data_IF_021620127299
#
_entry.id   IF_021620127299
#
_cell.length_a   1.000
_cell.length_b   1.000
_cell.length_c   1.000
_cell.angle_alpha   90.00
_cell.angle_beta   90.00
_cell.angle_gamma   90.00
#
_symmetry.space_group_name_H-M   'P 1'
#
loop_
_entity.id
_entity.type
_entity.pdbx_description
1 polymer ?
#
# COMPACT_ATOMS: atom_id res chain seq x y z
N UNK A 1 -4.09 17.36 -42.15
CA UNK A 1 -4.19 17.85 -40.64
C UNK A 1 -5.10 18.72 -40.19
N UNK A 2 -6.05 18.26 -39.55
CA UNK A 2 -7.21 19.19 -39.36
C UNK A 2 -6.57 20.31 -38.39
N UNK A 3 -7.18 21.39 -38.48
CA UNK A 3 -6.57 22.62 -37.70
C UNK A 3 -7.92 22.51 -36.58
N UNK A 4 -6.88 23.04 -35.32
CA UNK A 4 -7.11 22.85 -33.50
C UNK A 4 -8.76 23.27 -33.17
N UNK A 5 -9.18 24.60 -34.34
CA UNK A 5 -10.60 24.63 -34.23
C UNK A 5 -11.50 23.60 -34.69
N UNK A 6 -11.24 22.69 -35.67
CA UNK A 6 -12.05 21.72 -36.11
C UNK A 6 -11.62 20.73 -35.16
N UNK A 7 -10.81 20.16 -34.86
CA UNK A 7 -10.88 19.32 -33.98
C UNK A 7 -11.41 19.47 -32.32
N UNK A 8 -11.75 20.73 -32.40
CA UNK A 8 -12.43 21.41 -31.20
C UNK A 8 -13.84 20.90 -31.12
N UNK A 9 -14.14 21.62 -32.43
CA UNK A 9 -15.73 21.74 -33.39
C UNK A 9 -16.41 19.90 -33.11
N UNK A 10 -15.47 19.34 -33.70
CA UNK A 10 -15.74 17.81 -33.88
C UNK A 10 -15.79 16.93 -32.43
N UNK A 11 -14.61 17.33 -31.36
CA UNK A 11 -15.27 16.70 -30.23
C UNK A 11 -16.35 17.52 -29.56
N UNK A 12 -16.66 18.69 -29.65
CA UNK A 12 -18.42 18.95 -28.94
C UNK A 12 -19.45 18.04 -29.96
N UNK A 13 -19.45 18.38 -30.97
CA UNK A 13 -20.15 17.58 -31.69
C UNK A 13 -20.32 16.09 -31.46
N UNK A 14 -19.11 15.49 -30.82
CA UNK A 14 -19.61 14.03 -30.59
C UNK A 14 -19.92 14.04 -28.91
N UNK A 15 -19.37 15.06 -28.21
CA UNK A 15 -19.81 15.19 -26.87
C UNK A 15 -21.44 15.32 -26.60
N UNK A 16 -21.99 16.29 -27.47
CA UNK A 16 -23.41 16.53 -27.67
C UNK A 16 -24.10 15.37 -28.06
N UNK A 17 -23.96 14.47 -29.48
CA UNK A 17 -24.67 13.67 -29.42
C UNK A 17 -23.59 12.27 -30.05
N UNK A 18 -23.45 11.57 -28.94
CA UNK A 18 -22.06 10.51 -29.38
C UNK A 18 -23.00 9.35 -30.40
N UNK A 19 -23.77 9.05 -30.06
CA UNK A 19 -24.47 8.00 -31.05
C UNK A 19 -24.36 8.02 -32.37
N UNK A 20 -24.69 9.72 -32.57
CA UNK A 20 -24.68 9.83 -33.83
C UNK A 20 -23.24 9.94 -34.56
N UNK A 21 -22.55 10.37 -33.74
CA UNK A 21 -21.19 11.18 -34.60
C UNK A 21 -20.15 10.53 -33.80
N UNK A 22 -19.88 9.65 -33.30
CA UNK A 22 -18.84 8.73 -32.99
C UNK A 22 -17.65 8.22 -33.85
N UNK A 23 -17.89 7.53 -35.18
CA UNK A 23 -17.23 7.32 -36.13
C UNK A 23 -16.57 8.43 -36.64
N UNK A 24 -16.58 9.49 -36.29
CA UNK A 24 -15.44 10.84 -36.89
C UNK A 24 -14.59 11.25 -36.30
N UNK A 25 -14.59 10.07 -34.96
CA UNK A 25 -13.16 10.73 -34.02
C UNK A 25 -12.21 9.67 -35.09
N UNK A 26 -12.82 8.67 -35.94
CA UNK A 26 -11.43 7.86 -36.99
C UNK A 26 -10.87 8.87 -37.54
N UNK A 27 -11.08 9.94 -37.82
CA UNK A 27 -10.51 10.86 -38.72
C UNK A 27 -9.65 11.76 -38.60
N UNK A 28 -9.47 11.66 -36.84
CA UNK A 28 -8.41 12.34 -36.13
C UNK A 28 -6.98 11.12 -36.02
N UNK A 29 -5.87 11.82 -36.24
CA UNK A 29 -4.56 10.97 -36.42
C UNK A 29 -4.36 10.65 -34.87
N UNK A 30 -4.43 9.71 -34.03
CA UNK A 30 -4.18 9.96 -32.73
C UNK A 30 -2.89 9.92 -32.41
N UNK A 31 -1.80 9.92 -33.47
CA UNK A 31 -0.38 9.34 -33.02
C UNK A 31 -0.17 10.63 -32.81
N UNK A 32 -0.92 12.23 -33.07
CA UNK A 32 -0.33 13.02 -32.46
C UNK A 32 -0.99 13.75 -30.87
N UNK A 33 0.03 14.35 -30.26
CA UNK A 33 -0.62 14.52 -28.83
C UNK A 33 -1.50 15.36 -28.68
N UNK A 34 -1.67 16.06 -29.66
CA UNK A 34 -3.02 17.34 -29.36
C UNK A 34 -4.62 16.71 -29.53
N UNK A 35 -4.92 15.88 -30.90
CA UNK A 35 -5.55 14.80 -31.05
C UNK A 35 -5.65 14.01 -30.11
N UNK A 36 -4.47 13.33 -30.07
CA UNK A 36 -5.23 11.88 -28.82
C UNK A 36 -5.50 12.43 -27.70
N UNK A 37 -5.12 13.60 -26.97
CA UNK A 37 -5.47 13.99 -25.66
C UNK A 37 -6.89 14.50 -25.43
N UNK A 38 -7.34 15.02 -26.94
CA UNK A 38 -8.82 15.69 -27.21
C UNK A 38 -9.55 14.87 -27.37
N UNK A 39 -9.37 13.37 -27.78
CA UNK A 39 -10.31 11.99 -28.14
C UNK A 39 -10.15 11.50 -26.88
N UNK A 40 -9.42 11.83 -26.02
CA UNK A 40 -9.37 10.78 -24.34
C UNK A 40 -10.41 11.93 -23.86
N UNK A 41 -10.71 13.28 -23.38
CA UNK A 41 -11.26 13.96 -23.59
C UNK A 41 -12.55 13.98 -23.43
N UNK A 42 -13.22 13.32 -24.72
CA UNK A 42 -14.21 12.91 -25.45
C UNK A 42 -14.62 11.43 -24.56
N UNK A 43 -14.11 10.64 -24.59
CA UNK A 43 -13.91 9.44 -24.11
C UNK A 43 -14.22 9.41 -22.46
N UNK A 44 -13.90 10.50 -21.78
CA UNK A 44 -13.88 10.72 -20.57
C UNK A 44 -14.76 11.30 -20.21
N UNK A 45 -15.92 12.35 -20.76
CA UNK A 45 -17.32 12.49 -20.87
C UNK A 45 -18.07 11.54 -21.60
N UNK A 46 -18.04 10.65 -22.43
CA UNK A 46 -19.03 9.92 -23.14
C UNK A 46 -19.35 8.85 -22.06
N UNK A 47 -17.74 8.17 -22.15
CA UNK A 47 -17.75 6.58 -21.15
C UNK A 47 -18.72 6.97 -19.61
N UNK A 48 -19.84 5.40 -20.25
CA UNK A 48 -20.66 5.24 -18.41
C UNK A 48 -19.74 4.76 -17.35
N UNK A 49 -20.27 5.27 -16.20
CA UNK A 49 -20.32 5.03 -15.13
C UNK A 49 -20.01 3.05 -14.76
N UNK A 50 -20.08 2.12 -15.78
CA UNK A 50 -19.88 1.25 -15.67
C UNK A 50 -19.25 0.21 -16.64
N UNK A 51 -18.96 -0.88 -16.68
CA UNK A 51 -18.46 -1.84 -17.51
C UNK A 51 -19.22 -2.63 -18.46
N UNK A 52 -19.06 -2.30 -19.61
CA UNK A 52 -19.70 -3.19 -20.57
C UNK A 52 -19.41 -4.32 -20.85
N UNK A 53 -20.30 -5.17 -20.76
CA UNK A 53 -20.30 -6.46 -21.57
C UNK A 53 -20.45 -7.65 -22.25
N UNK A 54 -19.37 -7.60 -23.80
CA UNK A 54 -19.96 -8.32 -25.19
C UNK A 54 -20.29 -9.44 -24.89
N UNK A 55 -20.07 -10.37 -23.83
CA UNK A 55 -20.17 -11.96 -24.21
C UNK A 55 -21.27 -12.60 -23.55
N UNK A 56 -22.21 -12.14 -23.01
CA UNK A 56 -23.52 -12.17 -22.17
C UNK A 56 -24.87 -11.22 -22.61
N UNK A 57 -24.74 -10.51 -23.87
CA UNK A 57 -25.85 -9.81 -23.89
C UNK A 57 -26.52 -9.12 -23.36
N UNK A 58 -25.58 -8.70 -22.20
CA UNK A 58 -26.23 -8.05 -20.81
C UNK A 58 -25.50 -6.94 -20.02
N UNK A 59 -25.79 -6.01 -19.59
CA UNK A 59 -25.37 -4.74 -19.00
C UNK A 59 -25.18 -5.33 -17.61
N UNK A 60 -24.54 -5.03 -16.77
CA UNK A 60 -24.52 -5.45 -15.40
C UNK A 60 -24.65 -3.41 -14.59
N UNK A 61 -26.05 -3.27 -15.01
CA UNK A 61 -26.17 -2.14 -14.09
C UNK A 61 -27.50 -2.46 -13.31
N UNK A 62 -27.48 -2.57 -12.29
CA UNK A 62 -28.58 -2.51 -11.02
C UNK A 62 -29.61 -3.35 -11.50
N UNK A 63 -29.24 -4.72 -11.75
CA UNK A 63 -30.20 -5.85 -12.47
C UNK A 63 -31.46 -5.27 -13.41
N UNK A 64 -31.16 -4.68 -14.25
CA UNK A 64 -31.49 -4.82 -15.52
C UNK A 64 -31.02 -5.28 -16.68
N UNK A 65 -31.23 -6.51 -16.79
CA UNK A 65 -31.00 -6.87 -18.48
C UNK A 65 -31.38 -5.98 -19.48
N UNK A 66 -30.64 -5.15 -19.44
CA UNK A 66 -30.70 -3.76 -20.58
C UNK A 66 -29.73 -4.54 -21.64
N UNK A 67 -30.43 -5.23 -22.33
CA UNK A 67 -29.74 -5.71 -23.85
C UNK A 67 -28.29 -4.51 -24.13
N UNK A 68 -27.34 -4.95 -24.36
CA UNK A 68 -26.22 -4.17 -24.91
C UNK A 68 -26.43 -3.46 -25.95
N UNK A 69 -26.89 -2.23 -25.97
CA UNK A 69 -27.14 -1.29 -26.77
C UNK A 69 -26.15 -1.10 -28.01
N UNK A 70 -26.33 -0.69 -29.43
CA UNK A 70 -25.73 -0.92 -30.68
C UNK A 70 -24.38 -0.10 -30.15
N UNK A 71 -25.06 0.96 -29.33
CA UNK A 71 -23.88 2.21 -28.88
C UNK A 71 -22.75 1.77 -27.78
N UNK A 72 -23.05 1.11 -27.18
CA UNK A 72 -22.38 0.50 -26.00
C UNK A 72 -21.36 -0.41 -26.94
N UNK A 73 -21.48 -1.05 -27.88
CA UNK A 73 -20.80 -2.22 -28.67
C UNK A 73 -19.68 -0.89 -29.48
N UNK A 74 -20.69 -0.18 -30.38
CA UNK A 74 -19.57 0.68 -31.52
C UNK A 74 -18.55 1.44 -30.22
N UNK A 75 -19.42 1.91 -29.38
CA UNK A 75 -18.55 2.78 -27.82
C UNK A 75 -17.49 2.13 -27.44
N UNK A 76 -17.58 0.59 -27.23
CA UNK A 76 -16.52 0.12 -26.66
C UNK A 76 -15.42 -0.50 -28.04
N UNK A 77 -15.92 -0.65 -28.83
CA UNK A 77 -14.90 -1.25 -30.28
C UNK A 77 -14.24 0.14 -30.34
N UNK A 78 -14.51 1.11 -30.72
CA UNK A 78 -13.78 2.37 -30.77
C UNK A 78 -12.98 3.34 -29.57
N UNK A 79 -13.72 2.77 -28.78
CA UNK A 79 -12.52 3.12 -27.21
C UNK A 79 -11.14 2.50 -27.69
N UNK A 80 -11.74 0.82 -27.72
CA UNK A 80 -10.67 -0.49 -27.67
C UNK A 80 -9.49 0.20 -29.12
N UNK A 81 -9.91 0.78 -30.40
CA UNK A 81 -8.90 1.07 -31.49
C UNK A 81 -8.28 2.32 -31.15
N UNK A 82 -8.68 3.57 -30.29
CA UNK A 82 -7.99 4.59 -29.36
C UNK A 82 -6.83 3.99 -28.68
N UNK A 83 -7.23 3.07 -27.80
CA UNK A 83 -6.47 2.17 -26.56
C UNK A 83 -5.33 1.73 -27.20
N UNK A 84 -5.44 0.84 -28.14
CA UNK A 84 -4.60 0.16 -28.43
C UNK A 84 -3.71 0.96 -29.40
N UNK A 85 -3.79 2.23 -30.24
CA UNK A 85 -2.93 3.02 -30.87
C UNK A 85 -1.99 4.17 -29.74
N UNK A 86 -2.82 4.37 -28.81
CA UNK A 86 -2.05 5.03 -27.26
C UNK A 86 -0.85 3.59 -26.84
N UNK A 87 -1.81 2.77 -26.12
CA UNK A 87 -0.98 1.51 -25.93
C UNK A 87 0.62 1.49 -26.66
N UNK A 88 0.55 1.38 -27.56
CA UNK A 88 1.62 0.68 -28.52
C UNK A 88 2.71 1.73 -28.98
N UNK A 89 2.12 3.15 -29.01
CA UNK A 89 3.02 4.63 -29.08
C UNK A 89 4.26 4.34 -27.66
N UNK A 90 5.13 4.70 -27.88
CA UNK A 90 6.55 4.78 -27.33
C UNK A 90 6.65 6.40 -26.59
N UNK A 91 5.57 6.86 -27.02
CA UNK A 91 6.12 8.50 -26.78
C UNK A 91 5.50 9.04 -25.54
N UNK A 92 6.34 10.51 -25.07
CA UNK A 92 6.28 10.70 -23.82
C UNK A 92 4.70 10.50 -23.68
N UNK A 93 3.75 11.53 -24.59
CA UNK A 93 2.10 11.83 -24.51
C UNK A 93 1.01 10.84 -24.35
N UNK A 94 1.89 10.15 -25.02
CA UNK A 94 1.04 8.33 -24.82
C UNK A 94 0.79 7.96 -23.22
N UNK A 95 1.78 8.21 -22.51
CA UNK A 95 1.73 7.63 -20.89
C UNK A 95 1.28 8.84 -20.41
N UNK A 96 0.80 10.24 -20.73
CA UNK A 96 0.08 11.34 -20.33
C UNK A 96 -1.00 10.79 -20.62
N UNK A 97 -1.50 10.75 -21.78
CA UNK A 97 -2.63 10.11 -22.02
C UNK A 97 -3.54 9.01 -21.33
N UNK A 98 -2.65 8.10 -21.45
CA UNK A 98 -3.45 6.56 -20.16
C UNK A 98 -3.44 7.07 -18.63
N UNK A 99 -2.45 7.91 -17.95
CA UNK A 99 -2.45 8.79 -17.16
C UNK A 99 -3.65 9.17 -16.59
N UNK A 100 -4.18 10.15 -17.72
CA UNK A 100 -5.28 10.77 -17.76
C UNK A 100 -6.73 10.18 -17.73
N UNK A 101 -6.88 9.37 -18.48
CA UNK A 101 -7.80 8.11 -18.42
C UNK A 101 -7.71 7.40 -17.91
N UNK A 102 -6.58 7.16 -17.01
CA UNK A 102 -6.49 6.19 -15.51
C UNK A 102 -7.59 7.16 -14.19
N UNK A 103 -7.40 8.10 -14.30
CA UNK A 103 -7.73 9.22 -13.55
C UNK A 103 -9.57 9.29 -13.94
N UNK A 104 -9.68 9.35 -14.96
CA UNK A 104 -11.16 9.75 -15.12
C UNK A 104 -12.11 8.22 -14.68
N UNK A 105 -11.41 7.34 -15.58
CA UNK A 105 -12.20 5.99 -16.05
C UNK A 105 -11.81 5.04 -15.35
N UNK A 106 -11.69 4.88 -14.09
CA UNK A 106 -10.62 3.99 -13.32
C UNK A 106 -11.68 2.83 -13.49
N UNK A 107 -13.57 3.36 -13.66
CA UNK A 107 -14.52 2.25 -13.43
C UNK A 107 -14.18 1.58 -14.89
N UNK A 108 -14.39 1.55 -15.97
CA UNK A 108 -14.42 1.38 -17.22
C UNK A 108 -13.73 0.52 -17.48
N UNK A 109 -13.91 -0.30 -18.76
CA UNK A 109 -13.09 -1.52 -19.17
C UNK A 109 -11.92 -0.94 -19.49
N UNK A 110 -11.14 -1.84 -19.68
CA UNK A 110 -9.63 -1.64 -19.97
C UNK A 110 -8.86 -1.29 -19.08
N UNK A 111 -9.40 -1.10 -17.69
CA UNK A 111 -8.50 -0.47 -16.52
C UNK A 111 -6.94 -0.96 -16.45
N UNK A 112 -6.89 -2.38 -16.83
CA UNK A 112 -5.59 -3.45 -16.30
C UNK A 112 -4.87 -2.99 -17.18
N UNK A 113 -4.94 -2.69 -18.94
CA UNK A 113 -4.24 -1.92 -19.56
C UNK A 113 -3.63 -0.51 -19.70
N UNK A 114 -4.56 0.36 -19.09
CA UNK A 114 -3.82 1.51 -18.61
C UNK A 114 -3.09 1.26 -17.15
N UNK A 115 -3.38 0.86 -16.54
CA UNK A 115 -2.37 0.59 -15.49
C UNK A 115 -1.33 -0.02 -16.07
N UNK A 116 -1.10 -1.28 -16.68
CA UNK A 116 0.29 -1.22 -17.38
C UNK A 116 1.16 -0.52 -17.93
N UNK A 117 0.19 0.47 -18.30
CA UNK A 117 1.44 1.77 -19.42
C UNK A 117 1.35 2.60 -18.58
N UNK A 118 0.46 2.78 -17.65
CA UNK A 118 0.97 3.88 -16.21
C UNK A 118 2.30 3.27 -15.91
N UNK A 119 2.63 2.15 -15.06
CA UNK A 119 3.22 1.51 -14.54
C UNK A 119 5.12 1.41 -15.27
N UNK A 120 4.81 1.44 -16.92
CA UNK A 120 5.12 1.34 -17.93
C UNK A 120 5.90 2.44 -17.89
N UNK A 121 4.99 3.79 -17.66
CA UNK A 121 5.69 5.27 -17.88
C UNK A 121 6.78 5.48 -16.88
N UNK A 122 6.91 4.68 -15.38
CA UNK A 122 7.65 4.63 -14.65
C UNK A 122 8.99 4.66 -14.98
N UNK A 123 9.79 4.44 -16.01
CA UNK A 123 10.88 4.33 -17.07
C UNK A 123 10.63 5.25 -17.27
N UNK A 124 10.26 6.29 -17.64
CA UNK A 124 10.39 7.39 -18.87
C UNK A 124 10.67 8.67 -18.17
N UNK A 125 11.48 9.08 -17.96
CA UNK A 125 12.06 10.52 -16.83
C UNK A 125 10.66 11.64 -17.06
N UNK A 126 10.88 11.93 -18.37
CA UNK A 126 9.76 12.89 -18.45
C UNK A 126 8.24 13.40 -18.25
N UNK A 127 7.63 11.96 -17.66
CA UNK A 127 6.36 11.41 -17.26
C UNK A 127 6.06 10.72 -15.83
N UNK A 128 7.49 10.33 -15.71
CA UNK A 128 7.54 9.42 -14.32
C UNK A 128 6.96 9.80 -13.12
N UNK A 129 6.97 11.25 -12.76
CA UNK A 129 6.03 11.86 -12.04
C UNK A 129 5.14 12.18 -11.95
N UNK A 130 4.20 12.17 -13.30
CA UNK A 130 2.83 11.82 -13.33
C UNK A 130 2.12 11.10 -13.22
N UNK A 131 3.08 9.78 -14.03
CA UNK A 131 2.20 8.32 -13.34
C UNK A 131 2.23 7.76 -11.86
N UNK A 132 3.69 8.42 -11.41
CA UNK A 132 3.51 8.30 -10.12
C UNK A 132 2.71 8.98 -9.35
N UNK A 133 2.28 10.14 -9.16
CA UNK A 133 0.84 10.69 -9.13
C UNK A 133 -0.37 10.15 -9.25
N UNK A 134 -0.60 9.69 -10.59
CA UNK A 134 -1.71 9.28 -10.68
C UNK A 134 -1.81 7.83 -9.82
N UNK A 135 -0.62 6.81 -9.71
CA UNK A 135 -1.09 5.77 -9.08
C UNK A 135 -0.97 5.80 -7.76
N UNK A 136 -0.58 6.71 -7.21
CA UNK A 136 -0.46 7.37 -5.73
C UNK A 136 -2.13 7.52 -5.54
N UNK A 137 -2.32 8.55 -6.06
CA UNK A 137 -3.94 9.06 -6.18
C UNK A 137 -4.90 8.28 -5.78
N UNK A 138 -4.84 7.28 -6.96
CA UNK A 138 -5.70 6.18 -6.93
C UNK A 138 -5.73 4.99 -6.10
N UNK A 139 -4.42 4.77 -5.61
CA UNK A 139 -4.27 3.73 -4.52
C UNK A 139 -4.95 4.38 -3.29
N UNK A 140 -4.98 5.87 -3.10
CA UNK A 140 -5.67 6.40 -2.15
C UNK A 140 -7.20 6.40 -1.69
N UNK A 141 -7.18 6.62 -3.35
CA UNK A 141 -9.20 6.86 -3.28
C UNK A 141 -10.18 5.44 -3.43
N UNK A 142 -9.32 4.26 -3.79
CA UNK A 142 -9.80 2.69 -4.41
C UNK A 142 -10.26 2.51 -3.26
N UNK A 143 -11.49 2.26 -2.99
CA UNK A 143 -12.28 1.63 -1.71
C UNK A 143 -13.33 -0.11 -2.48
N UNK A 144 -13.12 -0.20 -3.84
CA UNK A 144 -13.07 -1.89 -3.77
C UNK A 144 -12.35 -2.35 -4.06
N UNK A 145 -10.92 -2.15 -4.15
CA UNK A 145 -9.72 -3.16 -4.54
C UNK A 145 -9.11 -3.28 -5.99
N UNK A 146 -10.05 -3.03 -6.58
CA UNK A 146 -10.35 -3.07 -8.34
C UNK A 146 -8.85 -2.59 -9.00
N UNK A 147 -8.87 -1.75 -8.53
CA UNK A 147 -7.67 -0.71 -8.74
C UNK A 147 -6.23 -1.29 -8.10
N UNK A 148 -6.20 -0.92 -7.08
CA UNK A 148 -4.92 -1.53 -6.39
C UNK A 148 -4.48 -3.08 -6.46
N UNK A 149 -5.85 -3.92 -6.71
CA UNK A 149 -4.99 -5.16 -7.35
C UNK A 149 -4.59 -5.27 -8.67
N UNK A 150 -4.64 -4.80 -9.64
CA UNK A 150 -4.55 -4.32 -10.86
C UNK A 150 -3.00 -3.53 -10.53
N UNK A 151 -2.58 -3.21 -9.62
CA UNK A 151 -1.46 -2.02 -9.79
C UNK A 151 -0.44 -3.17 -8.97
N UNK A 152 -0.83 -3.95 -7.81
CA UNK A 152 0.21 -4.71 -7.60
C UNK A 152 0.34 -5.99 -8.34
N UNK A 153 -0.71 -6.54 -8.61
CA UNK A 153 -0.51 -7.50 -9.89
C UNK A 153 0.22 -7.39 -10.91
N UNK A 154 0.37 -6.32 -11.63
CA UNK A 154 1.04 -5.87 -13.13
C UNK A 154 2.45 -4.75 -12.36
N UNK A 155 2.99 -4.48 -11.01
CA UNK A 155 3.87 -3.93 -10.40
C UNK A 155 5.18 -5.09 -10.55
N UNK A 156 4.79 -6.51 -10.11
CA UNK A 156 5.43 -7.40 -10.13
C UNK A 156 6.54 -7.43 -11.11
N UNK A 157 5.94 -6.92 -12.82
CA UNK A 157 6.07 -7.12 -14.21
C UNK A 157 7.09 -6.16 -14.26
N UNK A 158 6.32 -4.45 -14.06
CA UNK A 158 6.95 -3.66 -14.79
C UNK A 158 7.79 -2.08 -13.16
N UNK A 159 7.99 -3.45 -11.92
CA UNK A 159 8.30 -2.72 -11.25
C UNK A 159 7.57 -1.66 -10.57
N UNK A 160 7.92 -1.38 -8.71
CA UNK A 160 7.35 -0.03 -8.22
C UNK A 160 8.02 0.87 -7.81
N UNK A 161 7.64 2.01 -7.74
CA UNK A 161 8.69 2.85 -7.21
C UNK A 161 8.05 3.13 -5.74
N UNK A 162 9.34 3.60 -5.23
CA UNK A 162 9.37 3.91 -3.31
C UNK A 162 7.89 5.04 -2.72
N UNK A 163 7.61 5.65 -3.96
CA UNK A 163 6.53 6.25 -3.67
C UNK A 163 5.05 5.66 -3.91
N UNK A 164 5.22 5.02 -4.66
CA UNK A 164 3.71 4.15 -5.25
C UNK A 164 3.88 3.01 -3.82
N UNK A 165 4.46 2.73 -3.39
CA UNK A 165 5.11 1.70 -1.80
C UNK A 165 4.36 2.23 -0.93
N UNK A 166 4.82 3.74 -1.03
CA UNK A 166 4.60 4.52 0.08
C UNK A 166 2.96 4.94 0.00
N UNK A 167 1.93 5.08 -0.72
CA UNK A 167 0.86 5.12 -1.24
C UNK A 167 0.28 4.14 -0.40
N UNK A 168 0.49 2.98 -0.36
CA UNK A 168 -0.31 1.85 -0.12
C UNK A 168 -0.25 2.23 1.53
N UNK A 169 0.56 2.71 2.34
CA UNK A 169 0.30 2.89 3.85
C UNK A 169 -1.37 3.69 4.03
N UNK A 170 -1.40 4.57 3.01
CA UNK A 170 -2.64 5.36 2.98
C UNK A 170 -3.94 5.15 2.39
N UNK A 171 -3.69 3.49 1.71
CA UNK A 171 -4.78 2.71 1.11
C UNK A 171 -5.82 2.78 2.62
N UNK A 172 -7.05 3.05 1.95
CA UNK A 172 -8.79 2.86 3.14
C UNK A 172 -9.18 1.65 2.43
N UNK A 173 -9.21 0.57 1.27
CA UNK A 173 -9.12 -0.54 0.96
C UNK A 173 -8.17 -1.73 1.81
N UNK A 174 -7.14 -1.31 1.85
CA UNK A 174 -6.28 -2.24 2.28
C UNK A 174 -6.52 -2.39 4.40
N UNK A 175 -6.89 -1.29 4.52
CA UNK A 175 -6.77 -0.86 6.34
C UNK A 175 -8.21 -1.76 6.28
N UNK A 176 -9.29 -1.68 5.47
CA UNK A 176 -10.36 -2.44 5.56
C UNK A 176 -9.74 -4.03 5.24
N UNK A 177 -8.94 -4.19 4.71
CA UNK A 177 -9.08 -5.94 4.88
C UNK A 177 -8.04 -6.60 5.85
N UNK A 178 -7.57 -5.40 6.41
CA UNK A 178 -6.80 -6.03 7.90
C UNK A 178 -7.94 -5.82 8.65
N UNK A 179 -8.78 -5.31 8.72
CA UNK A 179 -10.16 -4.99 10.08
C UNK A 179 -10.70 -6.15 9.67
N UNK A 180 -11.51 -6.77 8.80
CA UNK A 180 -12.46 -7.69 7.81
C UNK A 180 -11.54 -9.01 8.74
N UNK A 181 -10.01 -8.86 8.15
CA UNK A 181 -9.41 -10.24 8.81
C UNK A 181 -9.52 -10.69 10.39
N UNK A 182 -9.45 -9.56 10.88
CA UNK A 182 -9.05 -9.66 12.92
C UNK A 182 -10.49 -9.65 13.02
N UNK A 183 -11.74 -9.05 12.61
CA UNK A 183 -13.10 -9.77 12.29
C UNK A 183 -13.33 -10.87 12.20
N UNK A 184 -12.99 -11.98 11.43
CA UNK A 184 -13.07 -12.69 11.25
C UNK A 184 -12.75 -13.70 12.11
N UNK A 185 -11.36 -13.41 12.41
CA UNK A 185 -10.53 -14.34 13.12
C UNK A 185 -10.90 -14.25 14.82
N UNK A 186 -11.66 -13.02 15.24
CA UNK A 186 -12.50 -12.87 16.64
C UNK A 186 -13.87 -13.46 16.35
N UNK A 187 -14.75 -13.62 15.23
CA UNK A 187 -15.78 -14.35 15.02
C UNK A 187 -15.54 -16.08 14.81
N UNK A 188 -14.65 -16.69 14.80
CA UNK A 188 -14.08 -17.88 14.81
C UNK A 188 -14.20 -18.15 15.93
N UNK A 189 -13.55 -17.32 16.98
CA UNK A 189 -12.94 -17.75 18.90
C UNK A 189 -14.10 -17.47 19.00
N UNK A 190 -15.32 -16.66 18.99
CA UNK A 190 -16.40 -16.20 19.40
C UNK A 190 -17.32 -17.07 18.80
N UNK A 191 -17.68 -18.25 18.57
CA UNK A 191 -18.99 -19.10 18.15
C UNK A 191 -19.74 -19.31 19.06
N UNK A 192 -20.73 -17.93 19.45
CA UNK A 192 -22.12 -17.93 20.25
C UNK A 192 -22.93 -16.71 18.94
N UNK A 193 -24.25 -17.77 18.27
CA UNK A 193 -24.94 -17.71 17.57
C UNK A 193 -25.64 -16.28 18.15
N UNK A 194 -25.48 -14.91 17.38
CA UNK A 194 -26.93 -13.77 17.80
C UNK A 194 -27.27 -13.25 16.21
N UNK A 195 -27.84 -13.65 15.83
CA UNK A 195 -29.01 -13.11 15.02
C UNK A 195 -29.20 -11.92 15.51
N UNK A 196 -28.75 -10.41 15.27
CA UNK A 196 -29.22 -9.38 15.75
C UNK A 196 -29.75 -9.17 14.20
N UNK A 197 -31.28 -9.33 15.08
CA UNK A 197 -32.58 -8.23 14.38
C UNK A 197 -32.33 -6.79 14.44
N UNK A 198 -32.02 -6.49 13.42
CA UNK A 198 -31.89 -4.98 13.53
C UNK A 198 -33.14 -4.16 13.38
N UNK A 199 -33.50 -3.58 14.45
CA UNK A 199 -34.65 -2.50 14.52
C UNK A 199 -35.45 -1.62 13.10
N UNK A 200 -36.36 -1.84 12.34
CA UNK A 200 -36.31 -0.74 11.53
C UNK A 200 -36.42 0.23 12.02
N UNK A 201 -36.13 1.42 11.64
CA UNK A 201 -36.29 2.62 12.68
C UNK A 201 -37.37 3.65 11.61
N UNK A 202 -37.92 4.10 13.03
CA UNK A 202 -39.45 5.08 12.47
C UNK A 202 -39.12 6.39 11.78
N UNK A 203 -38.31 6.83 11.03
CA UNK A 203 -38.19 7.97 10.38
C UNK A 203 -38.41 7.99 8.90
N UNK A 204 -39.14 8.58 8.06
CA UNK A 204 -39.23 9.64 7.26
C UNK A 204 -40.67 9.44 6.67
N UNK A 205 -41.47 10.65 6.72
CA UNK A 205 -43.15 10.55 6.12
C UNK A 205 -42.76 10.79 4.78
N UNK A 206 -42.60 9.27 4.14
CA UNK A 206 -42.84 9.13 2.52
C UNK A 206 -44.48 9.50 1.89
N UNK A 207 -44.30 10.31 1.05
CA UNK A 207 -45.64 11.04 0.37
C UNK A 207 -46.29 9.11 -0.05
N UNK A 208 -47.88 9.41 0.41
CA UNK A 208 -48.82 8.05 0.31
C UNK A 208 -48.19 7.64 -1.61
N UNK A 209 -47.53 7.23 -2.31
CA UNK A 209 -48.17 6.93 -3.01
C UNK A 209 -49.41 5.61 -3.23
N UNK A 210 -49.90 5.71 -4.55
CA UNK A 210 -51.14 5.30 -4.66
C UNK A 210 -51.36 4.00 -6.06
N UNK A 211 -51.71 3.19 -5.82
CA UNK A 211 -52.54 2.75 -7.12
C UNK A 211 -51.06 1.82 -7.65
N UNK A 212 -50.84 1.87 -8.96
CA UNK A 212 -49.28 0.97 -9.76
C UNK A 212 -48.44 1.28 -9.32
N UNK A 213 -48.13 2.55 -9.24
CA UNK A 213 -46.75 3.28 -8.92
C UNK A 213 -46.45 2.72 -6.81
N UNK A 214 -47.58 2.24 -6.05
CA UNK A 214 -46.90 1.54 -5.18
C UNK A 214 -46.74 0.44 -5.49
N UNK A 215 -46.79 -0.70 -6.39
CA UNK A 215 -46.53 -1.67 -6.71
C UNK A 215 -44.99 -2.15 -7.29
N UNK A 216 -44.78 -0.98 -8.41
CA UNK A 216 -43.92 -0.82 -9.38
C UNK A 216 -42.77 -0.21 -7.89
N UNK A 217 -42.81 0.67 -7.15
CA UNK A 217 -41.64 0.90 -5.79
C UNK A 217 -41.66 -0.14 -4.88
N UNK A 218 -42.56 -1.18 -5.01
CA UNK A 218 -42.03 -2.53 -4.12
C UNK A 218 -41.46 -3.15 -4.90
N UNK A 219 -41.52 -3.51 -6.24
CA UNK A 219 -40.95 -4.62 -7.22
C UNK A 219 -39.59 -3.80 -7.01
N UNK A 220 -39.07 -2.67 -7.34
CA UNK A 220 -37.65 -1.77 -7.31
C UNK A 220 -37.67 -2.05 -5.75
N UNK A 221 -37.55 -1.84 -4.40
CA UNK A 221 -37.25 -1.66 -3.12
C UNK A 221 -37.08 -3.23 -3.35
N UNK A 222 -37.91 -4.46 -3.74
CA UNK A 222 -37.71 -5.51 -3.62
C UNK A 222 -36.38 -6.24 -4.38
N UNK A 223 -36.30 -5.70 -5.35
CA UNK A 223 -35.03 -6.50 -6.67
C UNK A 223 -34.12 -5.31 -6.11
N UNK A 224 -33.91 -4.39 -5.10
CA UNK A 224 -32.77 -3.43 -4.74
C UNK A 224 -32.55 -4.00 -3.43
N UNK A 225 -33.36 -4.83 -2.90
CA UNK A 225 -33.02 -5.52 -1.55
C UNK A 225 -32.26 -6.95 -1.82
N UNK A 226 -32.68 -7.61 -2.74
CA UNK A 226 -32.29 -8.70 -3.69
C UNK A 226 -30.88 -8.85 -3.87
N UNK A 227 -30.66 -7.69 -4.77
CA UNK A 227 -29.21 -6.87 -5.35
C UNK A 227 -28.38 -6.87 -4.45
N UNK A 228 -29.05 -6.21 -2.76
CA UNK A 228 -27.70 -5.74 -1.78
C UNK A 228 -27.54 -7.08 -1.26
N UNK A 229 -28.70 -8.11 -1.34
CA UNK A 229 -28.29 -9.70 -0.54
C UNK A 229 -27.69 -10.09 -1.47
N UNK A 230 -27.67 -10.43 -2.68
CA UNK A 230 -26.60 -11.24 -3.61
C UNK A 230 -25.39 -10.22 -3.58
N UNK A 231 -25.08 -8.34 -3.33
CA UNK A 231 -24.02 -7.68 -3.70
C UNK A 231 -23.60 -8.59 -1.71
N UNK A 232 -24.41 -8.93 -1.09
CA UNK A 232 -24.15 -9.86 0.47
C UNK A 232 -22.82 -10.72 0.97
N UNK A 233 -23.05 -11.51 -0.44
CA UNK A 233 -21.87 -12.23 -0.35
C UNK A 233 -20.64 -11.98 -0.76
N UNK A 234 -20.51 -10.62 -0.66
CA UNK A 234 -19.51 -9.77 -0.58
C UNK A 234 -18.95 -9.09 1.03
N UNK A 235 -17.91 -9.84 1.66
CA UNK A 235 -17.57 -10.26 2.84
C UNK A 235 -17.51 -8.36 3.08
N UNK A 236 -18.71 -8.48 4.38
CA UNK A 236 -18.84 -6.61 4.98
C UNK A 236 -18.89 -5.40 3.53
N UNK A 237 -19.12 -5.85 2.73
CA UNK A 237 -19.01 -4.87 1.34
C UNK A 237 -17.34 -4.67 0.57
N UNK A 238 -16.73 -6.08 1.20
CA UNK A 238 -15.54 -6.50 -0.03
C UNK A 238 -15.79 -7.41 -0.94
N UNK A 239 -15.62 -7.45 -2.43
CA UNK A 239 -15.57 -8.75 -2.90
C UNK A 239 -14.73 -9.98 -2.46
N UNK A 240 -14.77 -10.83 -2.05
CA UNK A 240 -13.67 -11.53 -2.00
C UNK A 240 -12.70 -12.34 -2.60
N UNK A 241 -13.10 -12.14 -4.16
CA UNK A 241 -12.00 -12.36 -5.10
C UNK A 241 -11.11 -11.71 -5.06
N UNK A 242 -12.10 -9.77 -5.06
CA UNK A 242 -10.76 -8.94 -5.09
C UNK A 242 -9.85 -9.08 -3.95
N UNK A 243 -10.34 -9.02 -3.17
CA UNK A 243 -9.74 -9.22 -1.30
C UNK A 243 -8.52 -10.48 -1.20
N UNK A 244 -8.74 -11.83 -1.94
CA UNK A 244 -7.95 -12.80 -2.09
C UNK A 244 -6.69 -12.24 -2.65
N UNK A 245 -7.26 -11.73 -3.98
CA UNK A 245 -5.69 -11.46 -5.33
C UNK A 245 -5.39 -9.97 -5.08
N UNK A 246 -5.58 -9.18 -4.42
CA UNK A 246 -5.25 -8.07 -3.53
C UNK A 246 -4.18 -8.56 -2.63
N UNK A 247 -4.41 -9.54 -1.61
CA UNK A 247 -3.43 -9.89 -0.61
C UNK A 247 -2.36 -10.84 -1.10
N UNK A 248 -2.72 -11.65 -2.06
CA UNK A 248 -1.56 -12.56 -2.62
C UNK A 248 -0.62 -11.57 -3.27
N UNK A 249 -1.16 -10.54 -4.15
CA UNK A 249 -0.24 -9.71 -4.94
C UNK A 249 0.52 -8.64 -4.32
N UNK A 250 -0.24 -7.97 -2.81
CA UNK A 250 0.55 -7.69 -1.93
C UNK A 250 1.82 -8.33 -1.60
N UNK A 251 1.70 -9.26 -0.77
CA UNK A 251 2.34 -10.48 -0.34
C UNK A 251 3.62 -10.89 -1.20
N UNK A 252 3.09 -10.95 -2.47
CA UNK A 252 4.43 -10.99 -3.71
C UNK A 252 5.29 -9.87 -3.87
N UNK A 253 4.60 -8.71 -3.92
CA UNK A 253 5.42 -7.51 -4.05
C UNK A 253 6.31 -7.55 -2.81
N UNK A 254 5.96 -7.55 -1.59
CA UNK A 254 6.81 -7.43 -0.32
C UNK A 254 8.02 -8.23 -0.51
N UNK A 255 7.73 -9.88 -0.80
CA UNK A 255 8.89 -10.91 -1.19
C UNK A 255 9.76 -10.71 -1.85
N UNK A 256 9.07 -10.33 -3.24
CA UNK A 256 9.91 -9.92 -4.65
C UNK A 256 10.88 -8.37 -4.05
N UNK A 257 10.41 -7.86 -3.78
CA UNK A 257 11.62 -6.38 -3.02
C UNK A 257 12.39 -7.04 -2.14
N UNK A 258 12.36 -7.85 -1.05
CA UNK A 258 13.09 -8.24 -0.27
C UNK A 258 14.25 -9.26 -0.92
N UNK A 259 13.25 -10.09 -1.74
CA UNK A 259 14.18 -10.99 -2.60
C UNK A 259 15.64 -10.12 -3.41
N UNK A 260 14.95 -10.04 -4.23
CA UNK A 260 15.69 -8.55 -5.04
C UNK A 260 16.66 -7.59 -4.37
N UNK A 261 16.59 -7.56 -3.24
CA UNK A 261 17.47 -6.36 -2.24
C UNK A 261 17.43 -5.08 -2.82
N UNK A 262 16.36 -4.59 -3.30
CA UNK A 262 16.01 -3.42 -3.57
C UNK A 262 16.23 -2.41 -2.36
N UNK A 263 17.36 -2.18 -2.14
CA UNK A 263 17.59 -0.76 -0.63
C UNK A 263 16.86 0.11 -0.47
N UNK A 264 16.38 0.60 -1.88
CA UNK A 264 15.69 1.91 -1.67
C UNK A 264 14.03 1.61 -1.39
N UNK A 265 13.73 0.63 -1.52
CA UNK A 265 11.87 -0.03 -0.62
C UNK A 265 12.10 -0.47 0.33
N UNK A 266 13.16 -0.66 0.52
CA UNK A 266 13.59 -1.42 1.86
C UNK A 266 12.13 -1.09 3.28
N UNK A 267 12.90 0.02 3.67
CA UNK A 267 11.72 0.79 4.23
C UNK A 267 10.13 0.96 4.43
N UNK A 268 9.47 1.41 3.29
CA UNK A 268 8.67 1.53 2.36
C UNK A 268 7.91 0.18 2.83
N UNK A 269 8.68 -1.39 2.31
CA UNK A 269 8.15 -2.93 2.73
C UNK A 269 7.84 -2.79 4.07
N UNK A 270 8.75 -2.39 4.78
CA UNK A 270 8.61 -2.34 6.78
C UNK A 270 7.87 -1.47 7.16
N UNK A 271 7.76 -0.79 6.86
CA UNK A 271 6.08 0.05 7.28
C UNK A 271 5.17 -0.76 6.53
N UNK A 272 4.91 -1.27 5.73
CA UNK A 272 3.74 -2.18 4.87
C UNK A 272 3.45 -3.41 5.54
N UNK A 273 4.59 -4.16 6.12
CA UNK A 273 4.62 -4.62 6.46
C UNK A 273 4.23 -4.53 8.50
N UNK A 274 4.80 -3.69 8.62
CA UNK A 274 4.24 -3.77 10.53
C UNK A 274 2.82 -3.16 10.21
N UNK A 275 2.05 -2.44 9.18
CA UNK A 275 0.40 -2.04 9.07
C UNK A 275 -0.02 -3.21 8.73
N UNK A 276 0.61 -4.18 7.41
CA UNK A 276 -0.23 -5.01 7.06
C UNK A 276 -0.12 -6.29 7.34
N UNK A 277 1.09 -6.97 8.25
CA UNK A 277 1.44 -8.14 8.35
C UNK A 277 0.39 -9.14 8.57
N UNK A 278 -0.77 -8.65 9.36
CA UNK A 278 -1.89 -9.69 9.60
C UNK A 278 -2.71 -10.28 8.31
N UNK A 279 -2.27 -9.65 6.96
CA UNK A 279 -2.90 -9.92 5.69
C UNK A 279 -1.79 -11.37 5.16
N UNK A 280 -0.67 -11.52 5.34
CA UNK A 280 0.31 -11.90 5.36
C UNK A 280 -0.21 -13.88 5.43
N UNK A 281 -0.46 -14.60 5.13
CA UNK A 281 -0.53 -15.76 5.55
C UNK A 281 0.58 -16.49 6.38
N UNK A 282 0.24 -17.42 7.36
CA UNK A 282 1.28 -17.62 8.20
C UNK A 282 2.18 -18.80 7.67
N UNK A 283 1.91 -19.32 6.97
CA UNK A 283 2.83 -20.55 6.18
C UNK A 283 4.06 -19.64 5.27
N UNK A 284 4.12 -18.21 5.51
CA UNK A 284 4.71 -17.89 4.58
C UNK A 284 5.99 -16.91 5.62
N UNK A 285 5.75 -17.19 7.10
CA UNK A 285 6.03 -16.44 7.86
C UNK A 285 8.49 -16.71 8.08
N UNK A 286 8.47 -17.82 7.83
CA UNK A 286 9.48 -18.41 7.88
C UNK A 286 10.31 -17.46 6.95
N UNK A 287 9.75 -17.86 6.04
CA UNK A 287 10.49 -17.30 4.47
C UNK A 287 10.43 -15.96 4.39
N UNK A 288 9.66 -15.27 5.01
CA UNK A 288 9.66 -13.68 5.61
C UNK A 288 10.94 -13.12 6.27
N UNK A 289 10.78 -14.02 7.26
CA UNK A 289 12.13 -14.11 8.08
C UNK A 289 13.22 -14.18 7.59
N UNK A 290 13.51 -15.23 7.01
CA UNK A 290 14.57 -15.66 6.27
C UNK A 290 14.75 -14.45 5.27
N UNK A 291 14.15 -13.83 4.70
CA UNK A 291 14.38 -12.78 3.67
C UNK A 291 15.08 -11.12 4.49
N UNK A 292 14.04 -11.17 5.60
CA UNK A 292 14.43 -10.11 6.13
C UNK A 292 15.70 -10.53 6.61
N UNK A 293 16.17 -11.13 7.10
CA UNK A 293 17.75 -11.96 7.70
C UNK A 293 18.61 -11.21 6.83
N UNK A 294 18.57 -12.17 5.24
CA UNK A 294 19.54 -11.46 3.84
C UNK A 294 19.55 -10.30 3.83
N UNK A 295 18.50 -9.26 4.12
CA UNK A 295 18.36 -8.24 3.90
C UNK A 295 19.75 -7.34 4.95
N UNK A 296 19.66 -7.92 5.69
CA UNK A 296 20.68 -7.15 6.95
C UNK A 296 22.38 -7.35 6.33
N UNK A 297 22.74 -5.68 6.56
CA UNK A 297 24.08 -5.74 5.77
C UNK A 297 24.88 -5.49 7.20
N UNK A 298 26.04 -6.61 7.30
CA UNK A 298 27.06 -6.54 8.56
C UNK A 298 27.91 -5.41 8.23
N UNK A 299 28.52 -5.04 7.40
CA UNK A 299 29.22 -3.57 7.00
C UNK A 299 28.25 -2.59 6.65
N UNK A 300 27.49 -1.87 7.59
CA UNK A 300 26.71 -0.76 6.48
C UNK A 300 28.45 0.40 6.01
N UNK A 301 28.10 0.48 4.82
CA UNK A 301 28.52 1.76 3.90
C UNK A 301 28.34 2.78 3.87
N UNK A 302 26.96 3.09 4.32
CA UNK A 302 26.16 4.14 4.12
C UNK A 302 25.20 4.15 5.32
N UNK A 303 24.99 5.21 4.94
CA UNK A 303 23.51 6.09 5.96
C UNK A 303 21.67 4.85 5.55
N UNK A 304 22.07 4.98 4.67
CA UNK A 304 20.68 4.17 3.59
C UNK A 304 20.70 2.58 4.33
N UNK A 305 22.10 2.07 4.78
CA UNK A 305 22.35 0.64 4.87
C UNK A 305 21.66 0.31 6.73
N UNK A 306 22.49 1.90 7.25
CA UNK A 306 22.32 1.33 8.88
C UNK A 306 20.83 1.65 8.97
N UNK A 307 19.84 2.76 8.03
CA UNK A 307 18.25 2.50 7.89
C UNK A 307 17.54 1.69 7.59
N UNK A 308 18.09 0.64 6.90
CA UNK A 308 17.39 0.04 6.45
C UNK A 308 17.65 -0.96 7.44
N UNK A 309 18.83 -1.28 7.99
CA UNK A 309 18.98 -2.61 9.40
C UNK A 309 17.99 -2.55 10.00
N UNK A 310 18.19 -0.86 10.36
CA UNK A 310 16.84 -0.60 12.02
C UNK A 310 16.02 -0.99 11.48
N UNK A 311 15.09 -0.45 10.12
CA UNK A 311 13.61 -0.75 9.77
C UNK A 311 13.29 -2.26 10.28
N UNK A 312 14.22 -3.35 9.71
CA UNK A 312 14.33 -4.50 8.90
C UNK A 312 14.19 -4.86 10.64
N UNK A 313 15.12 -4.42 11.64
CA UNK A 313 15.39 -5.56 13.25
C UNK A 313 13.42 -4.41 13.35
N UNK A 314 13.46 -3.81 13.68
CA UNK A 314 12.25 -3.07 14.35
C UNK A 314 10.89 -3.72 14.17
N UNK A 315 10.81 -4.03 12.50
CA UNK A 315 9.73 -4.56 12.13
C UNK A 315 9.85 -6.31 12.68
N UNK A 316 10.99 -7.04 12.48
CA UNK A 316 11.09 -8.36 13.02
C UNK A 316 10.19 -8.36 14.11
N UNK A 317 11.00 -7.51 15.17
CA UNK A 317 10.56 -7.36 16.56
C UNK A 317 8.97 -7.56 16.52
N UNK A 318 8.59 -6.23 15.83
CA UNK A 318 7.23 -5.64 15.74
C UNK A 318 6.07 -6.72 15.90
N UNK A 319 6.26 -7.52 14.32
CA UNK A 319 5.54 -8.22 13.96
C UNK A 319 5.83 -9.84 14.20
N UNK A 320 6.50 -10.67 14.54
CA UNK A 320 7.26 -11.93 14.90
C UNK A 320 7.08 -11.74 16.65
N UNK A 321 7.20 -10.79 17.47
CA UNK A 321 6.82 -10.96 18.68
C UNK A 321 5.90 -12.09 19.59
N UNK A 322 4.46 -12.50 18.88
CA UNK A 322 3.94 -12.98 19.44
C UNK A 322 3.73 -14.43 18.75
N UNK A 323 5.16 -14.37 17.63
CA UNK A 323 5.00 -15.90 17.47
C UNK A 323 6.30 -16.82 17.79
N UNK A 324 6.67 -16.49 18.65
CA UNK A 324 7.81 -17.62 18.98
C UNK A 324 9.10 -17.32 18.93
N UNK A 325 9.27 -16.92 18.00
CA UNK A 325 10.69 -16.69 17.59
C UNK A 325 11.92 -16.33 18.29
N UNK A 326 12.80 -17.19 18.37
CA UNK A 326 14.24 -16.36 18.94
C UNK A 326 14.68 -15.31 18.31
N UNK A 327 14.77 -14.42 19.16
CA UNK A 327 15.40 -13.53 18.69
C UNK A 327 17.10 -13.13 18.85
N UNK A 328 17.55 -14.20 19.29
CA UNK A 328 19.27 -13.84 19.81
C UNK A 328 20.05 -13.20 18.70
N UNK A 329 20.03 -14.00 17.74
CA UNK A 329 20.93 -13.35 16.82
C UNK A 329 20.78 -12.56 16.47
N UNK A 330 19.48 -11.87 16.03
CA UNK A 330 18.66 -10.40 16.06
C UNK A 330 19.47 -9.42 16.41
N UNK A 331 19.43 -9.68 18.16
CA UNK A 331 19.80 -8.92 18.92
C UNK A 331 21.17 -8.57 18.83
N UNK A 332 22.03 -9.60 18.94
CA UNK A 332 23.38 -9.81 18.44
C UNK A 332 24.23 -8.95 17.40
N UNK A 333 23.07 -8.98 16.41
CA UNK A 333 23.61 -8.35 15.00
C UNK A 333 23.09 -6.84 14.96
N UNK A 334 22.12 -6.55 15.67
CA UNK A 334 21.97 -4.98 16.66
C UNK A 334 22.52 -4.61 17.10
N UNK A 335 23.11 -5.45 18.16
CA UNK A 335 24.39 -4.72 19.01
C UNK A 335 25.64 -4.28 18.12
N UNK A 336 25.76 -5.18 17.29
CA UNK A 336 27.50 -4.85 16.46
C UNK A 336 27.15 -3.42 15.95
N UNK A 337 25.88 -3.08 15.47
CA UNK A 337 25.51 -1.65 14.55
C UNK A 337 25.72 -0.74 15.71
N UNK A 338 25.70 -0.96 16.90
CA UNK A 338 26.21 0.20 18.17
C UNK A 338 27.91 0.36 17.88
N UNK A 339 28.43 0.03 16.90
CA UNK A 339 29.94 0.05 16.42
C UNK A 339 30.14 1.85 16.35
N UNK A 340 30.97 1.78 16.84
CA UNK A 340 31.47 3.77 16.49
C UNK A 340 31.34 3.89 14.78
N UNK A 341 31.80 2.52 14.50
CA UNK A 341 32.14 2.65 12.14
C UNK A 341 30.67 3.07 11.74
N UNK A 342 29.41 2.10 12.16
CA UNK A 342 28.20 2.52 11.75
C UNK A 342 27.86 3.46 12.12
N UNK A 343 27.92 4.23 13.33
CA UNK A 343 27.61 5.08 14.24
C UNK A 343 27.85 6.54 13.21
N UNK A 344 28.90 6.51 12.87
CA UNK A 344 29.50 7.71 12.53
C UNK A 344 28.60 8.13 10.76
N UNK A 345 27.62 7.22 10.22
CA UNK A 345 26.48 7.33 9.32
C UNK A 345 25.17 7.78 9.62
N UNK A 346 25.06 8.45 10.55
CA UNK A 346 23.81 8.55 11.40
C UNK A 346 24.03 9.88 12.28
N UNK A 347 22.67 10.91 12.17
CA UNK A 347 22.88 11.69 12.88
C UNK A 347 22.34 11.89 14.29
N UNK A 348 22.42 12.61 15.26
CA UNK A 348 22.39 12.74 16.84
C UNK A 348 20.91 12.24 16.82
N UNK A 349 20.04 13.33 16.27
CA UNK A 349 18.35 12.53 16.42
C UNK A 349 17.80 11.41 16.07
N UNK A 350 18.69 11.09 14.50
CA UNK A 350 18.06 9.69 14.09
C UNK A 350 18.57 8.78 15.09
N UNK A 351 20.09 8.71 15.18
CA UNK A 351 19.87 7.56 17.19
C UNK A 351 18.91 7.76 18.39
N UNK A 352 18.68 8.89 18.41
CA UNK A 352 17.72 9.40 19.87
C UNK A 352 16.47 8.28 19.27
N UNK A 353 15.97 9.18 17.81
CA UNK A 353 14.78 8.57 17.24
C UNK A 353 14.68 7.17 16.94
N UNK A 354 15.21 6.49 16.12
CA UNK A 354 15.43 5.32 15.40
C UNK A 354 16.19 4.38 16.35
N UNK A 355 17.29 4.29 16.77
CA UNK A 355 18.07 3.47 17.36
C UNK A 355 17.91 2.99 18.90
N UNK A 356 17.68 4.37 19.75
CA UNK A 356 16.95 4.32 21.07
C UNK A 356 15.33 3.52 21.24
N UNK A 357 14.77 3.74 19.95
CA UNK A 357 13.17 2.84 19.93
C UNK A 357 13.52 1.82 19.64
N UNK A 358 14.31 1.15 18.90
CA UNK A 358 14.48 -0.10 19.01
C UNK A 358 15.52 -1.18 20.02
N UNK A 359 16.49 -0.28 21.00
CA UNK A 359 16.88 -0.47 22.04
C UNK A 359 16.09 -0.85 23.14
N UNK A 360 15.00 0.09 22.95
CA UNK A 360 13.62 0.04 24.24
C UNK A 360 12.68 -1.45 23.98
N UNK A 361 12.51 -1.21 22.06
CA UNK A 361 11.81 -2.65 21.94
C UNK A 361 12.59 -4.04 22.65
N UNK A 362 13.89 -3.92 21.95
CA UNK A 362 14.69 -5.28 22.11
C UNK A 362 15.38 -4.91 23.87
N UNK A 363 14.97 -4.62 24.50
CA UNK A 363 15.43 -4.75 26.32
C UNK A 363 14.19 -4.39 27.32
N UNK A 364 13.67 -3.32 26.79
CA UNK A 364 12.34 -2.63 27.53
C UNK A 364 11.12 -3.53 27.62
N UNK A 365 11.05 -4.15 26.11
CA UNK A 365 9.22 -4.60 25.86
C UNK A 365 10.20 -5.96 26.23
N UNK A 366 10.90 -6.43 25.51
CA UNK A 366 11.83 -8.08 25.37
C UNK A 366 12.37 -8.12 27.27
N UNK A 367 12.37 -8.77 27.50
CA UNK A 367 13.55 -9.46 28.61
C UNK A 367 14.54 -10.12 27.93
N UNK A 368 15.67 -9.70 28.41
CA UNK A 368 16.79 -10.36 27.57
C UNK A 368 17.84 -10.74 28.87
N UNK A 369 18.27 -11.89 28.49
CA UNK A 369 19.52 -12.58 29.38
C UNK A 369 20.37 -11.14 30.22
N UNK A 370 20.89 -11.23 31.42
CA UNK A 370 21.21 -10.03 31.74
C UNK A 370 22.71 -10.01 30.86
N UNK A 371 23.57 -11.12 30.60
CA UNK A 371 24.74 -10.89 29.72
C UNK A 371 24.88 -10.51 29.06
N UNK A 372 23.84 -10.12 27.88
CA UNK A 372 23.49 -9.46 26.70
C UNK A 372 23.34 -7.76 27.01
N UNK A 373 22.56 -8.08 28.19
CA UNK A 373 22.02 -6.45 28.54
C UNK A 373 23.26 -5.89 28.99
N UNK A 374 24.33 -6.20 29.58
CA UNK A 374 25.66 -5.48 30.14
C UNK A 374 26.52 -5.18 28.84
N UNK A 375 26.55 -6.72 28.00
CA UNK A 375 27.45 -6.50 26.24
C UNK A 375 26.64 -4.67 25.91
N UNK A 376 25.69 -4.52 25.89
CA UNK A 376 24.64 -3.29 24.96
C UNK A 376 24.58 -2.18 26.11
N UNK A 377 24.94 -2.57 27.13
CA UNK A 377 25.24 -1.13 27.97
C UNK A 377 26.66 -1.04 28.25
N UNK A 378 27.61 -1.63 27.84
CA UNK A 378 29.51 -1.13 27.77
C UNK A 378 29.59 -1.01 26.00
N UNK A 379 28.56 -1.03 25.29
CA UNK A 379 28.30 -0.20 23.48
C UNK A 379 28.25 1.06 23.69
N UNK A 380 27.12 1.17 24.59
CA UNK A 380 26.65 2.30 24.99
C UNK A 380 27.03 3.29 25.42
N UNK A 381 27.77 3.33 26.41
CA UNK A 381 28.60 3.85 27.48
C UNK A 381 29.73 4.08 26.66
N UNK A 382 30.23 3.16 25.67
CA UNK A 382 30.91 3.32 24.76
C UNK A 382 31.22 4.90 23.88
N UNK A 383 30.05 4.48 23.51
CA UNK A 383 29.46 5.34 22.47
C UNK A 383 29.21 7.17 22.96
N UNK A 384 28.90 6.65 23.83
CA UNK A 384 28.38 8.47 24.76
C UNK A 384 29.97 8.90 24.95
N UNK A 385 30.59 8.10 25.60
CA UNK A 385 31.98 9.23 25.47
C UNK A 385 32.48 9.39 24.20
N UNK A 386 32.61 9.35 22.79
CA UNK A 386 32.75 9.17 21.70
C UNK A 386 31.69 10.48 20.80
N UNK A 387 30.49 10.54 21.69
CA UNK A 387 29.23 11.59 21.34
C UNK A 387 28.39 11.51 21.85
N UNK A 388 28.17 12.88 22.11
CA UNK A 388 27.41 13.86 22.81
C UNK A 388 25.54 13.13 22.28
N UNK A 389 25.11 12.17 23.10
CA UNK A 389 23.92 11.28 22.97
C UNK A 389 23.13 11.64 24.16
N UNK A 390 22.41 12.51 24.58
CA UNK A 390 21.44 12.61 25.21
C UNK A 390 20.35 12.01 26.19
N UNK A 391 19.89 11.28 25.18
CA UNK A 391 18.61 9.99 25.16
C UNK A 391 18.68 8.72 25.79
N UNK A 392 20.43 8.81 25.52
CA UNK A 392 20.97 7.18 26.16
C UNK A 392 21.50 7.37 27.62
N UNK A 393 21.56 8.38 28.05
CA UNK A 393 21.85 8.38 29.71
C UNK A 393 20.39 7.99 30.00
N UNK A 394 19.20 8.76 29.75
CA UNK A 394 17.97 8.38 30.21
C UNK A 394 17.53 6.95 29.90
N UNK A 395 17.99 6.29 28.67
CA UNK A 395 17.35 4.66 28.37
C UNK A 395 18.40 4.13 29.17
N UNK A 396 19.68 4.28 29.44
CA UNK A 396 20.47 3.31 30.32
C UNK A 396 19.37 3.08 32.24
N UNK A 397 19.54 4.43 32.16
CA UNK A 397 18.77 4.34 34.23
C UNK A 397 17.55 3.72 34.03
N UNK A 398 16.26 3.55 32.76
CA UNK A 398 15.45 2.32 32.89
C UNK A 398 15.86 1.39 32.45
N UNK A 399 16.89 0.71 31.67
CA UNK A 399 17.48 -0.44 31.92
C UNK A 399 18.04 -0.68 32.91
N UNK A 400 18.64 -0.02 34.06
CA UNK A 400 19.34 -0.43 35.64
C UNK A 400 17.97 -0.78 36.06
N UNK A 401 17.01 0.19 36.29
CA UNK A 401 15.74 -0.10 36.71
C UNK A 401 15.21 -1.39 36.45
N UNK A 402 14.77 -1.71 35.63
CA UNK A 402 14.22 -2.69 35.07
C UNK A 402 14.97 -4.31 35.38
N UNK A 403 16.40 -4.28 35.17
CA UNK A 403 17.13 -5.64 35.50
C UNK A 403 17.56 -5.64 36.38
N UNK A 404 17.32 -4.56 37.36
CA UNK A 404 17.89 -4.71 38.82
C UNK A 404 19.47 -4.82 38.98
N UNK A 405 20.10 -3.87 38.03
CA UNK A 405 21.58 -3.87 37.42
C UNK A 405 22.32 -2.70 38.18
N UNK A 406 23.12 -2.68 39.33
CA UNK A 406 24.01 -1.58 39.33
C UNK A 406 24.96 -1.57 38.64
N UNK A 407 25.24 -0.73 37.24
CA UNK A 407 26.59 -0.79 36.29
C UNK A 407 27.85 -0.04 37.40
N UNK A 408 27.71 0.92 38.40
CA UNK A 408 28.77 1.58 38.85
C UNK A 408 29.00 0.06 39.46
N UNK A 409 28.58 -0.87 40.40
CA UNK A 409 28.80 -1.74 41.39
C UNK A 409 29.88 -2.71 40.15
N UNK A 410 28.91 -3.43 39.23
CA UNK A 410 29.50 -3.96 38.17
C UNK A 410 30.90 -3.94 38.12
N UNK A 411 30.79 -2.55 37.51
CA UNK A 411 32.03 -2.03 36.63
C UNK A 411 33.42 -1.74 37.69
N UNK A 412 32.88 -1.79 38.86
CA UNK A 412 34.29 -1.36 40.30
C UNK A 412 34.65 -2.86 40.73
N UNK A 413 34.01 -3.75 40.35
CA UNK A 413 34.15 -5.24 40.75
C UNK A 413 35.46 -5.75 39.42
N UNK A 414 34.96 -5.70 38.37
CA UNK A 414 36.12 -5.85 37.10
C UNK A 414 37.66 -5.05 37.23
N UNK A 415 38.54 -5.47 37.39
CA UNK A 415 40.27 -5.18 37.17
C UNK A 415 39.97 -4.11 36.22
N UNK A 416 39.45 -3.11 35.56
CA UNK A 416 39.45 -2.04 34.62
C UNK A 416 39.18 -0.50 35.36
N UNK A 417 40.64 -0.29 35.67
CA UNK A 417 41.57 1.09 35.34
C UNK A 417 41.19 1.73 33.94
N UNK A 418 39.84 1.53 33.26
CA UNK A 418 39.56 2.79 32.05
C UNK A 418 38.80 3.68 32.30
N UNK A 419 39.16 4.35 31.42
CA UNK A 419 38.27 5.98 31.12
C UNK A 419 36.43 5.69 31.50
N UNK A 420 36.15 4.37 31.10
CA UNK A 420 34.56 3.84 31.10
C UNK A 420 34.45 4.10 32.72
N UNK A 421 35.39 3.59 33.92
CA UNK A 421 34.54 3.87 35.38
C UNK A 421 34.88 5.32 35.38
N UNK A 422 35.57 6.25 35.04
CA UNK A 422 35.82 7.73 35.23
C UNK A 422 34.25 8.17 34.66
N UNK A 423 34.02 7.81 33.37
CA UNK A 423 32.97 8.39 32.87
C UNK A 423 31.54 8.26 33.20
N UNK A 424 31.56 6.78 34.10
CA UNK A 424 30.36 7.05 34.73
C UNK A 424 30.18 7.33 36.28
N UNK A 425 31.47 7.51 36.25
CA UNK A 425 31.41 8.44 37.97
C UNK A 425 30.84 9.76 37.37
N UNK A 426 31.04 10.79 36.56
CA UNK A 426 31.22 12.01 36.14
C UNK A 426 29.70 12.54 35.22
N UNK A 427 29.44 11.06 34.80
CA UNK A 427 28.06 11.64 33.66
C UNK A 427 26.81 11.06 34.70
N UNK A 428 27.19 10.21 35.64
CA UNK A 428 25.48 9.81 36.19
C UNK A 428 25.67 10.38 37.75
N UNK A 429 25.34 11.46 37.86
CA UNK A 429 24.90 12.09 39.03
C UNK A 429 24.21 11.25 39.86
#
# INVERSE_FOLDING_TARGET
MLDKLQVSVLCERVIRNPESNLNALDKLDYSDELNGLAVAKVFASICPLYKIRIGSDKIKHKNADNAVEQFDRQLLSSYNAFLIKTLKSKEAFSYKIASYLLEELDHFNFNDRLVMKVLLGLRVESVRKICIGVLCSRIEEDNNGETIWLILDHALDYGIDYEVLNALLKSKYLAKCVQIKHEKETKYEKKVYTKEKTKKDPFYNKKKLRGISKKEEKTRCKKEKETKAEEGEVLDGIDNKIYVRTRNALQRIYFTILKEKKTKCIEAVCKGLCKYFTLVNREFYEGLLYLFTENLVTRCESRRDVINNIEIVKTIYEVFKSQGIDFGKISEYFLNMLEIDTQMHVTVEQFDNEFVGVLRLIFLENRQQNGVVLKMLKKLVGLSICRYLPVVTGFIKEVEIKYDIDIKEHYKQTDCETNFAYFLMKSFP
#
